data_IF_266863563364
#
_entry.id   IF_266863563364
#
_cell.length_a   1.000
_cell.length_b   1.000
_cell.length_c   1.000
_cell.angle_alpha   90.00
_cell.angle_beta   90.00
_cell.angle_gamma   90.00
#
_symmetry.space_group_name_H-M   'P 1'
#
loop_
_entity.id
_entity.type
_entity.pdbx_description
1 polymer ?
#
# COMPACT_ATOMS: atom_id res chain seq x y z
N UNK A 1 -8.54 -11.09 -23.83
CA UNK A 1 -8.33 -11.09 -22.32
C UNK A 1 -8.76 -10.36 -21.99
N UNK A 2 -9.93 -10.55 -20.82
CA UNK A 2 -10.50 -9.63 -20.06
C UNK A 2 -9.09 -9.29 -19.20
N UNK A 3 -9.36 -8.00 -19.01
CA UNK A 3 -8.16 -7.49 -17.84
C UNK A 3 -8.93 -7.05 -16.52
N UNK A 4 -9.97 -8.38 -16.14
CA UNK A 4 -10.31 -8.25 -14.84
C UNK A 4 -9.06 -7.63 -13.43
N UNK A 5 -8.81 -6.31 -13.67
CA UNK A 5 -8.16 -6.12 -12.33
C UNK A 5 -8.94 -6.03 -11.36
N UNK A 6 -8.44 -6.45 -10.02
CA UNK A 6 -8.98 -6.54 -9.11
C UNK A 6 -8.25 -5.68 -7.61
N UNK A 7 -8.87 -6.22 -6.67
CA UNK A 7 -7.96 -5.45 -5.55
C UNK A 7 -8.24 -6.41 -4.35
N UNK A 8 -7.03 -5.86 -3.76
CA UNK A 8 -7.40 -6.13 -1.92
C UNK A 8 -6.70 -5.28 -0.96
N UNK A 9 -7.13 -5.53 0.06
CA UNK A 9 -7.86 -4.18 0.78
C UNK A 9 -6.93 -4.68 2.02
N UNK A 10 -6.28 -4.31 2.95
CA UNK A 10 -5.33 -4.14 4.07
C UNK A 10 -5.97 -3.23 5.23
N UNK A 11 -6.42 -3.27 6.38
CA UNK A 11 -6.85 -2.44 7.38
C UNK A 11 -6.04 -2.14 8.82
N UNK A 12 -5.38 -1.58 8.85
CA UNK A 12 -4.93 -1.35 10.42
C UNK A 12 -5.14 -0.11 10.91
N UNK A 13 -5.05 0.09 12.61
CA UNK A 13 -5.56 0.68 13.60
C UNK A 13 -4.26 1.17 14.30
N UNK A 14 -4.17 2.14 14.22
CA UNK A 14 -3.30 3.39 14.98
C UNK A 14 -3.73 4.22 15.80
N UNK A 15 -2.97 3.76 17.27
CA UNK A 15 -3.83 4.50 18.49
C UNK A 15 -3.15 5.78 18.87
N UNK A 16 -4.13 6.80 19.49
CA UNK A 16 -3.80 8.42 19.95
C UNK A 16 -2.69 7.82 20.75
N UNK A 17 -1.36 8.55 20.48
CA UNK A 17 -0.52 8.98 21.28
C UNK A 17 0.90 7.84 20.52
N UNK A 18 0.75 7.94 19.95
CA UNK A 18 1.69 7.07 18.95
C UNK A 18 2.81 7.70 18.29
N UNK A 19 3.67 7.27 18.79
CA UNK A 19 4.90 7.93 18.08
C UNK A 19 6.28 7.34 17.23
N UNK A 20 5.94 6.00 17.81
CA UNK A 20 6.82 4.74 16.63
C UNK A 20 6.20 4.29 15.79
N UNK A 21 7.18 3.70 14.91
CA UNK A 21 6.48 2.84 13.54
C UNK A 21 5.57 1.85 14.19
N UNK A 22 4.17 1.89 13.24
CA UNK A 22 3.56 0.97 14.01
C UNK A 22 3.37 0.05 12.42
N UNK A 23 3.47 -1.44 12.27
CA UNK A 23 3.43 -2.15 11.35
C UNK A 23 2.84 -3.63 11.28
N UNK A 24 1.85 -3.82 10.05
CA UNK A 24 1.43 -5.08 10.10
C UNK A 24 1.31 -5.50 8.26
N UNK A 25 1.50 -7.10 8.99
CA UNK A 25 2.51 -8.18 8.16
C UNK A 25 1.14 -8.66 7.62
N UNK A 26 1.30 -9.01 5.92
CA UNK A 26 0.51 -9.51 4.88
C UNK A 26 0.56 -10.10 4.07
N UNK A 27 -0.09 -11.03 3.47
CA UNK A 27 0.07 -11.48 1.92
C UNK A 27 -0.69 -11.08 1.05
N UNK A 28 -0.15 -10.57 -0.49
CA UNK A 28 -0.49 -9.74 -1.27
C UNK A 28 -1.00 -11.73 -2.27
N UNK A 29 -1.74 -11.88 -3.15
CA UNK A 29 -1.64 -12.57 -4.14
C UNK A 29 -1.20 -12.18 -5.18
N UNK A 30 -0.49 -13.39 -6.06
CA UNK A 30 -0.02 -13.98 -7.08
C UNK A 30 -0.04 -12.79 -8.11
N UNK A 31 0.55 -12.10 -8.40
CA UNK A 31 -0.05 -10.97 -9.81
C UNK A 31 1.18 -10.04 -10.10
N UNK A 32 0.45 -9.19 -10.78
CA UNK A 32 1.51 -7.57 -11.16
C UNK A 32 0.36 -6.65 -10.57
N UNK A 33 0.98 -5.86 -9.44
CA UNK A 33 0.71 -4.98 -8.73
C UNK A 33 0.90 -3.42 -9.54
N UNK A 34 -0.53 -3.23 -10.10
CA UNK A 34 -0.57 -1.89 -11.04
C UNK A 34 -0.47 -0.47 -10.66
N UNK A 35 -1.31 -0.33 -9.11
CA UNK A 35 -1.44 0.80 -8.23
C UNK A 35 -1.62 0.35 -7.00
N UNK A 36 -1.90 1.53 -6.16
CA UNK A 36 -1.81 1.22 -4.93
C UNK A 36 -2.98 2.67 -4.21
N UNK A 37 -3.77 2.87 -3.60
CA UNK A 37 -4.32 3.89 -3.20
C UNK A 37 -4.06 3.53 -1.31
N UNK A 38 -3.97 4.68 -1.10
CA UNK A 38 -4.20 5.07 0.17
C UNK A 38 -5.15 5.53 1.00
N UNK A 39 -5.76 5.10 2.26
CA UNK A 39 -6.84 5.88 2.57
C UNK A 39 -6.79 6.43 4.34
N UNK A 40 -6.74 7.32 4.68
CA UNK A 40 -6.45 7.59 6.41
C UNK A 40 -7.74 8.17 6.91
N UNK A 41 -8.33 7.73 7.91
CA UNK A 41 -9.33 8.04 8.56
C UNK A 41 -9.07 8.60 10.38
N UNK A 42 -10.00 10.02 10.43
CA UNK A 42 -9.72 10.81 11.64
C UNK A 42 -9.21 12.02 11.36
N UNK A 43 -8.58 12.57 12.92
CA UNK A 43 -7.86 13.67 13.01
C UNK A 43 -6.27 14.36 12.35
N UNK A 44 -6.25 14.09 11.01
CA UNK A 44 -5.25 14.05 10.70
C UNK A 44 -4.05 15.61 10.11
N UNK A 45 -4.84 16.54 10.29
CA UNK A 45 -4.77 18.05 9.70
C UNK A 45 -3.19 18.55 10.20
N UNK A 46 -2.68 17.98 11.41
CA UNK A 46 -1.48 18.16 11.97
C UNK A 46 -0.29 17.74 11.99
N UNK A 47 -0.75 16.26 11.58
CA UNK A 47 0.57 14.83 11.78
C UNK A 47 0.96 14.55 10.61
N UNK A 48 2.28 14.55 10.48
CA UNK A 48 2.91 14.13 9.36
C UNK A 48 3.36 12.32 9.93
N UNK A 49 2.65 11.64 8.58
CA UNK A 49 2.37 10.47 8.71
C UNK A 49 3.21 9.68 7.98
N UNK A 50 4.11 9.01 7.68
CA UNK A 50 4.87 8.38 7.07
C UNK A 50 4.21 6.96 6.31
N UNK A 51 4.31 6.89 5.34
CA UNK A 51 3.44 5.25 5.06
C UNK A 51 4.58 4.50 4.08
N UNK A 52 4.63 3.76 4.82
CA UNK A 52 5.81 2.44 4.30
C UNK A 52 5.07 1.71 3.82
N UNK A 53 5.90 0.75 2.48
CA UNK A 53 5.47 -0.46 1.99
C UNK A 53 6.81 -1.06 1.51
N UNK A 54 7.25 -2.80 2.43
CA UNK A 54 7.91 -3.44 2.13
C UNK A 54 7.76 -4.91 1.79
N UNK A 55 8.86 -5.43 1.28
CA UNK A 55 8.55 -6.62 0.50
C UNK A 55 9.61 -7.35 1.93
N UNK A 56 9.08 -8.77 2.94
CA UNK A 56 10.15 -9.16 3.59
C UNK A 56 11.25 -9.57 2.72
N UNK A 57 12.57 -9.24 3.43
CA UNK A 57 13.74 -9.63 3.15
C UNK A 57 14.38 -8.75 2.17
N UNK A 58 13.68 -7.53 1.55
CA UNK A 58 14.14 -6.77 0.49
C UNK A 58 13.86 -5.20 0.89
N UNK A 59 14.38 -4.17 0.32
CA UNK A 59 14.42 -3.00 0.83
C UNK A 59 13.05 -2.30 -0.08
N UNK A 60 12.89 -0.86 1.15
CA UNK A 60 11.49 -0.25 1.14
C UNK A 60 11.12 -0.49 -0.25
N UNK A 61 10.15 -0.82 -0.73
CA UNK A 61 9.50 -0.63 -1.87
C UNK A 61 9.03 0.80 -2.20
N UNK A 62 8.15 1.52 -1.32
CA UNK A 62 7.92 2.74 -1.51
C UNK A 62 7.32 3.55 -0.32
N UNK A 63 7.72 4.64 -0.01
CA UNK A 63 7.47 5.30 1.29
C UNK A 63 7.28 6.60 0.96
N UNK A 64 6.34 7.25 1.19
CA UNK A 64 5.80 8.48 1.41
C UNK A 64 5.11 9.03 2.22
N UNK A 65 4.76 10.20 2.78
CA UNK A 65 4.10 11.41 3.46
C UNK A 65 1.90 10.97 3.37
N UNK A 66 1.21 10.45 3.85
CA UNK A 66 -0.13 10.36 3.85
C UNK A 66 -0.95 11.33 2.92
N UNK A 67 -0.27 12.61 2.52
CA UNK A 67 -0.73 13.99 1.85
C UNK A 67 -0.43 13.64 0.65
N UNK A 68 1.00 12.77 0.14
CA UNK A 68 1.19 11.99 -1.31
C UNK A 68 -0.46 11.31 -1.79
N UNK A 69 -0.62 11.21 -1.12
CA UNK A 69 -2.10 9.59 -1.48
C UNK A 69 -3.29 10.51 -1.42
N UNK A 70 -3.36 11.76 -0.72
CA UNK A 70 -4.70 12.56 -0.47
C UNK A 70 -5.18 12.63 -1.88
N UNK A 71 -6.47 13.09 -2.68
CA UNK A 71 -6.90 13.44 -3.84
C UNK A 71 -6.86 15.07 -3.31
N UNK A 72 -6.06 15.74 -5.06
CA UNK A 72 -7.12 16.88 -4.83
C UNK A 72 -8.37 17.25 -4.61
N UNK A 73 -8.24 18.69 -3.66
CA UNK A 73 -10.03 19.00 -3.62
C UNK A 73 -10.74 19.15 -5.28
N UNK A 74 -11.76 18.26 -4.37
CA UNK A 74 -12.90 18.04 -5.51
C UNK A 74 -12.81 17.05 -7.19
N UNK A 75 -11.78 16.04 -6.19
CA UNK A 75 -11.35 14.71 -7.45
C UNK A 75 -11.79 13.86 -6.38
N UNK A 76 -11.67 12.41 -7.52
CA UNK A 76 -12.20 11.53 -7.26
C UNK A 76 -12.05 10.53 -6.37
N UNK A 77 -11.96 9.66 -5.69
CA UNK A 77 -11.50 8.61 -5.14
C UNK A 77 -10.43 7.86 -6.03
N UNK A 78 -10.82 7.70 -7.16
CA UNK A 78 -9.88 7.11 -7.79
C UNK A 78 -8.00 7.94 -7.98
N UNK A 79 -8.38 9.14 -7.79
CA UNK A 79 -7.02 10.09 -8.06
C UNK A 79 -6.02 9.78 -6.81
N UNK A 80 -6.67 9.08 -5.84
CA UNK A 80 -5.73 8.37 -4.32
C UNK A 80 -4.97 7.84 -5.27
N UNK A 81 -5.45 6.73 -6.00
CA UNK A 81 -4.40 5.68 -6.50
C UNK A 81 -2.95 6.83 -7.30
N UNK A 82 -2.15 5.78 -6.93
CA UNK A 82 -0.60 5.93 -7.59
C UNK A 82 -0.38 4.43 -8.41
N UNK A 83 0.09 5.06 -9.73
CA UNK A 83 0.92 4.09 -10.12
C UNK A 83 2.16 3.35 -9.44
N UNK A 84 1.72 2.24 -9.49
CA UNK A 84 3.26 1.18 -8.79
C UNK A 84 3.24 0.11 -9.37
N UNK A 85 3.76 0.00 -10.72
CA UNK A 85 4.37 -1.24 -11.17
C UNK A 85 5.26 -1.78 -10.11
N UNK A 86 4.72 -3.07 -9.66
CA UNK A 86 5.89 -4.28 -8.98
C UNK A 86 4.81 -5.74 -9.12
N UNK A 87 5.83 -6.27 -9.19
CA UNK A 87 5.74 -8.18 -9.52
C UNK A 87 5.26 -8.49 -7.88
N UNK A 88 4.08 -9.05 -7.54
CA UNK A 88 4.04 -9.82 -6.79
C UNK A 88 4.00 -11.10 -6.83
N UNK A 89 4.99 -12.26 -5.91
CA UNK A 89 5.34 -13.12 -5.96
C UNK A 89 4.65 -14.47 -4.99
N UNK A 90 3.59 -13.50 -4.08
CA UNK A 90 2.57 -14.55 -3.42
C UNK A 90 3.70 -14.06 -2.08
N UNK A 91 4.45 -13.10 -1.71
CA UNK A 91 5.52 -12.78 -0.62
C UNK A 91 4.32 -12.41 0.60
N UNK A 92 5.20 -12.36 1.94
CA UNK A 92 4.58 -11.45 3.05
C UNK A 92 5.18 -10.08 2.46
N UNK A 93 4.23 -9.41 2.71
CA UNK A 93 4.38 -7.88 2.56
C UNK A 93 4.14 -7.14 4.53
N UNK A 94 4.78 -6.15 4.55
CA UNK A 94 5.03 -5.51 5.59
C UNK A 94 4.67 -3.82 5.08
N UNK A 95 3.39 -3.63 5.77
CA UNK A 95 3.13 -2.29 5.51
C UNK A 95 3.59 -1.20 6.87
N UNK A 96 4.41 -0.85 7.21
CA UNK A 96 4.67 0.39 8.00
C UNK A 96 4.00 1.95 7.82
N UNK A 97 3.76 2.49 9.39
CA UNK A 97 3.39 3.76 9.48
C UNK A 97 3.78 4.61 10.61
N UNK A 98 4.48 5.52 10.02
CA UNK A 98 5.67 6.36 10.72
C UNK A 98 4.82 7.57 11.35
N UNK A 99 4.20 7.78 12.58
CA UNK A 99 3.60 8.93 12.74
C UNK A 99 4.69 9.64 13.71
N UNK A 100 5.27 10.88 12.92
CA UNK A 100 6.55 11.38 13.44
C UNK A 100 6.11 12.74 14.71
N UNK A 101 4.90 12.94 15.01
CA UNK A 101 4.37 13.47 16.34
C UNK A 101 3.13 12.45 16.79
N UNK A 102 2.86 12.54 17.53
CA UNK A 102 2.21 12.25 19.21
C UNK A 102 0.72 12.35 18.48
N UNK A 103 0.10 10.83 17.86
CA UNK A 103 -0.91 11.20 17.13
C UNK A 103 -2.28 11.68 18.08
N UNK A 104 -2.92 12.90 17.87
CA UNK A 104 -4.09 13.51 18.60
C UNK A 104 -5.38 12.52 19.23
N UNK A 105 -5.72 11.30 17.89
CA UNK A 105 -6.52 10.71 18.25
C UNK A 105 -6.25 9.14 17.02
N UNK A 106 -7.15 8.24 17.32
CA UNK A 106 -6.92 6.86 16.97
C UNK A 106 -6.93 7.38 15.40
N UNK A 107 -6.26 6.87 14.52
CA UNK A 107 -5.98 6.84 13.42
C UNK A 107 -6.72 5.29 12.94
N UNK A 108 -7.43 5.63 11.28
CA UNK A 108 -7.79 3.97 10.60
C UNK A 108 -7.20 4.30 9.37
N UNK A 109 -6.47 3.57 9.59
CA UNK A 109 -5.53 3.45 7.87
C UNK A 109 -5.90 2.55 6.75
N UNK A 110 -6.59 2.25 5.49
CA UNK A 110 -6.25 1.41 4.41
C UNK A 110 -6.03 1.48 3.38
N UNK A 111 -5.17 0.65 3.12
CA UNK A 111 -4.31 0.22 2.02
C UNK A 111 -5.05 -0.76 0.85
N UNK A 112 -5.30 0.32 -0.30
CA UNK A 112 -6.07 -0.58 -1.28
C UNK A 112 -5.32 -0.93 -2.44
N UNK A 113 -4.91 -2.39 -2.79
CA UNK A 113 -4.02 -2.58 -4.37
C UNK A 113 -4.76 -2.94 -5.14
N UNK A 114 -4.38 -2.65 -6.35
CA UNK A 114 -5.35 -2.92 -7.87
C UNK A 114 -3.98 -3.82 -8.03
N UNK A 115 -4.32 -5.21 -9.13
CA UNK A 115 -3.84 -6.11 -8.73
C UNK A 115 -4.24 -6.73 -10.18
N UNK A 116 -3.39 -6.97 -11.77
CA UNK A 116 -3.63 -8.00 -12.71
C UNK A 116 -3.10 -9.52 -12.05
N UNK A 117 -3.90 -10.14 -11.84
CA UNK A 117 -3.48 -11.64 -11.70
C UNK A 117 -3.39 -12.64 -12.64
N UNK A 118 -3.35 -11.93 -13.66
CA UNK A 118 -2.99 -12.44 -15.03
C UNK A 118 -1.39 -12.64 -15.32
N UNK A 119 -0.81 -11.69 -14.74
CA UNK A 119 0.58 -11.73 -15.05
C UNK A 119 1.76 -12.22 -14.12
N UNK A 120 1.39 -13.48 -14.75
CA UNK A 120 2.74 -14.91 -13.62
C UNK A 120 3.82 -14.46 -14.14
N UNK A 121 4.88 -14.68 -13.39
CA UNK A 121 6.09 -14.58 -13.92
C UNK A 121 6.22 -15.58 -14.89
N UNK A 122 6.31 -15.25 -15.98
CA UNK A 122 6.92 -16.00 -17.39
C UNK A 122 8.72 -16.68 -17.24
N UNK A 123 8.77 -16.67 -16.24
CA UNK A 123 10.57 -17.22 -16.28
C UNK A 123 11.16 -18.26 -16.94
N UNK A 124 10.04 -19.24 -16.98
CA UNK A 124 10.30 -20.75 -17.21
C UNK A 124 9.80 -21.21 -18.79
N UNK A 125 9.79 -20.11 -19.33
CA UNK A 125 9.10 -20.80 -21.29
C UNK A 125 10.36 -20.61 -21.94
N UNK A 126 11.53 -20.41 -21.56
CA UNK A 126 12.65 -20.70 -22.96
C UNK A 126 13.72 -22.13 -22.23
N UNK A 127 13.15 -22.64 -21.93
CA UNK A 127 13.75 -24.73 -22.48
C UNK A 127 13.33 -25.52 -23.17
N UNK A 128 13.66 -25.30 -23.83
CA UNK A 128 13.52 -26.30 -25.41
C UNK A 128 14.19 -26.00 -26.21
N UNK A 129 15.15 -27.20 -26.43
CA UNK A 129 16.28 -27.84 -27.54
C UNK A 129 17.45 -28.02 -26.41
#
# INVERSE_FOLDING_TARGET
>A
MDNNLIHHTETFDIASGSTSEQSNRFTLPLGKIVAVGVVITGDNSSNIIDIGLQLQGSDVLKRADYRFWQPSEGSNYFDRFKAFDHQSNGGKYTFSVTPYTALGANQKVQVVFLYDPNTSNNFNRFSTC
#
